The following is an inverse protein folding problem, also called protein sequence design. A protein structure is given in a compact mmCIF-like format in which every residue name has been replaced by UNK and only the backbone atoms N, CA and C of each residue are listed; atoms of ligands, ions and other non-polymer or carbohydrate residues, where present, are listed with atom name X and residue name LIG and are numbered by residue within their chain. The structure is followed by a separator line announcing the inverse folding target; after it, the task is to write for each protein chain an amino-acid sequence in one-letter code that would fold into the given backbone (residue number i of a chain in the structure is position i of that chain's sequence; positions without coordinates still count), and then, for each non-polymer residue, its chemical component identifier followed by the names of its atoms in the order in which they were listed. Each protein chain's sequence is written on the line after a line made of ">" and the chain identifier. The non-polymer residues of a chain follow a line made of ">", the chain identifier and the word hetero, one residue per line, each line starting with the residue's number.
data_IF_462480725947
#
_entry.id   IF_462480725947
#
_cell.length_a   1.000
_cell.length_b   1.000
_cell.length_c   1.000
_cell.angle_alpha   90.00
_cell.angle_beta   90.00
_cell.angle_gamma   90.00
#
_symmetry.space_group_name_H-M   'P 1'
#
loop_
_entity.id
_entity.type
_entity.pdbx_description
1 polymer ?
#
# COMPACT_ATOMS: atom_id res chain seq x y z
N UNK A 1 -6.78 7.74 32.40
CA UNK A 1 -7.14 8.06 31.46
C UNK A 1 -5.68 7.33 30.53
N UNK A 2 -5.71 6.05 29.68
CA UNK A 2 -4.55 5.53 29.20
C UNK A 2 -4.34 6.28 27.82
N UNK A 3 -2.55 6.86 27.66
CA UNK A 3 -2.53 7.00 26.04
C UNK A 3 -2.06 6.57 25.50
N UNK A 4 -2.25 5.49 24.45
CA UNK A 4 -1.75 4.60 23.53
C UNK A 4 -0.12 5.53 23.47
N UNK A 5 1.25 4.68 23.24
CA UNK A 5 2.14 4.66 22.51
C UNK A 5 1.72 5.07 20.70
N UNK A 6 1.24 4.28 20.51
CA UNK A 6 1.02 4.44 18.93
C UNK A 6 -0.16 3.47 18.62
N UNK A 7 -1.40 4.20 17.65
CA UNK A 7 -2.47 3.52 17.32
C UNK A 7 -2.64 3.47 15.47
N UNK A 8 -2.25 2.36 15.57
CA UNK A 8 -2.52 1.68 14.26
C UNK A 8 -3.52 1.40 13.82
N UNK A 9 -4.81 1.21 14.70
CA UNK A 9 -6.03 1.28 14.41
C UNK A 9 -6.65 2.29 13.70
N UNK A 10 -6.23 3.41 14.41
CA UNK A 10 -6.89 4.85 14.11
C UNK A 10 -6.42 5.00 12.70
N UNK A 11 -5.33 5.02 12.57
CA UNK A 11 -4.70 4.48 11.04
C UNK A 11 -5.08 4.38 9.63
N UNK A 12 -5.27 2.81 10.38
CA UNK A 12 -6.51 2.27 9.50
C UNK A 12 -7.40 2.67 8.96
N UNK A 13 -8.01 2.72 10.28
CA UNK A 13 -9.47 3.43 10.33
C UNK A 13 -9.98 4.78 9.11
N UNK A 14 -8.89 5.64 9.21
CA UNK A 14 -8.66 6.74 8.39
C UNK A 14 -8.65 6.68 7.23
N UNK A 15 -8.16 5.46 6.62
CA UNK A 15 -7.71 4.95 5.27
C UNK A 15 -8.72 3.70 4.57
N UNK A 16 -9.80 3.36 5.65
CA UNK A 16 -9.67 2.15 5.28
C UNK A 16 -10.94 1.69 4.01
N UNK A 17 -11.60 2.90 3.47
CA UNK A 17 -12.30 2.59 2.86
C UNK A 17 -11.15 2.15 0.70
N UNK A 18 -10.43 3.14 1.17
CA UNK A 18 -8.92 3.12 -0.01
C UNK A 18 -8.36 1.84 0.24
N UNK A 19 -8.10 1.08 1.46
CA UNK A 19 -7.38 -0.21 1.20
C UNK A 19 -8.45 -1.04 1.51
N UNK A 20 -9.87 -1.73 1.15
CA UNK A 20 -10.83 -2.23 1.16
C UNK A 20 -10.69 -2.01 -0.09
N UNK A 21 -10.76 -0.92 -1.28
CA UNK A 21 -10.96 -1.25 -2.31
C UNK A 21 -9.31 -1.84 -3.39
N UNK A 22 -8.59 -1.14 -2.64
CA UNK A 22 -7.08 -1.63 -3.05
C UNK A 22 -7.33 -2.87 -2.94
N UNK A 23 -7.63 -3.55 -2.21
CA UNK A 23 -7.35 -5.12 -1.90
C UNK A 23 -8.13 -5.79 -2.72
N UNK A 24 -9.96 -5.47 -2.66
CA UNK A 24 -10.92 -5.93 -3.56
C UNK A 24 -9.83 -6.34 -5.30
N UNK A 25 -9.41 -5.29 -5.49
CA UNK A 25 -8.76 -5.44 -7.19
C UNK A 25 -7.95 -6.13 -7.28
N UNK A 26 -7.06 -6.19 -6.17
CA UNK A 26 -5.85 -7.51 -6.25
C UNK A 26 -6.88 -8.89 -5.96
N UNK A 27 -7.90 -8.87 -5.47
CA UNK A 27 -8.39 -10.23 -5.14
C UNK A 27 -9.60 -10.83 -6.72
N UNK A 28 -9.61 -9.63 -7.16
CA UNK A 28 -10.37 -9.62 -8.42
C UNK A 28 -9.73 -10.25 -9.23
N UNK A 29 -8.37 -9.63 -9.48
CA UNK A 29 -7.50 -9.86 -10.43
C UNK A 29 -6.94 -11.14 -10.72
N UNK A 30 -6.90 -11.82 -9.66
CA UNK A 30 -6.44 -13.16 -9.05
C UNK A 30 -4.86 -13.13 -9.39
N UNK A 31 -3.91 -12.02 -9.49
CA UNK A 31 -2.80 -12.10 -9.74
C UNK A 31 -2.24 -11.20 -8.77
N UNK A 32 -1.08 -11.98 -8.18
CA UNK A 32 -0.93 -11.55 -6.35
C UNK A 32 1.01 -11.16 -6.32
N UNK A 33 1.76 -11.74 -7.35
CA UNK A 33 2.78 -11.71 -7.60
C UNK A 33 3.30 -11.14 -9.00
N UNK A 34 4.15 -9.93 -8.59
CA UNK A 34 4.97 -9.33 -9.84
C UNK A 34 3.61 -8.59 -10.80
N UNK A 35 2.68 -8.12 -9.92
CA UNK A 35 1.09 -7.57 -10.73
C UNK A 35 1.31 -5.92 -10.84
N UNK A 36 0.23 -5.34 -11.63
CA UNK A 36 0.49 -3.61 -12.00
C UNK A 36 0.30 -3.23 -10.65
N UNK A 37 0.08 -3.76 -9.51
CA UNK A 37 0.39 -2.60 -8.51
C UNK A 37 0.96 -2.44 -7.70
N UNK A 38 2.30 -3.93 -7.60
CA UNK A 38 3.34 -3.57 -7.29
C UNK A 38 4.26 -2.45 -8.54
N UNK A 39 4.54 -2.69 -9.66
CA UNK A 39 4.76 -1.72 -10.84
C UNK A 39 4.50 -0.48 -10.18
N UNK A 40 2.85 0.04 -9.90
CA UNK A 40 2.97 1.08 -10.08
C UNK A 40 3.29 2.32 -8.27
N UNK A 41 3.58 0.96 -7.23
CA UNK A 41 4.10 1.46 -6.37
C UNK A 41 5.83 1.54 -6.39
N UNK A 42 6.52 1.19 -7.44
CA UNK A 42 7.80 0.98 -7.82
C UNK A 42 7.93 2.23 -8.18
N UNK A 43 7.25 3.04 -9.14
CA UNK A 43 7.37 3.88 -9.58
C UNK A 43 7.08 5.19 -8.78
N UNK A 44 5.87 5.28 -7.94
CA UNK A 44 5.41 6.56 -7.31
C UNK A 44 6.76 6.88 -5.94
N UNK A 45 6.90 5.04 -5.15
CA UNK A 45 7.88 5.00 -4.19
C UNK A 45 9.40 5.98 -4.93
N UNK A 46 9.55 5.36 -6.10
CA UNK A 46 10.89 6.19 -6.35
C UNK A 46 10.83 7.31 -6.67
N UNK A 47 9.84 7.98 -7.10
CA UNK A 47 9.66 9.35 -7.50
C UNK A 47 9.51 10.38 -6.04
N UNK A 48 8.87 9.46 -5.20
CA UNK A 48 9.00 9.87 -3.47
C UNK A 48 10.26 9.80 -3.05
N UNK A 49 11.06 9.34 -3.06
CA UNK A 49 12.32 9.18 -2.84
C UNK A 49 13.55 10.01 -3.54
N UNK A 50 12.92 10.59 -4.82
CA UNK A 50 13.93 11.26 -5.35
C UNK A 50 14.57 10.47 -6.10
N UNK A 51 14.67 9.16 -6.49
CA UNK A 51 15.61 8.29 -7.33
C UNK A 51 15.06 7.60 -8.66
N UNK A 52 15.76 7.42 -9.41
CA UNK A 52 15.41 6.60 -10.74
C UNK A 52 14.84 5.23 -10.59
N UNK A 53 14.86 4.63 -9.65
CA UNK A 53 14.27 3.29 -9.69
C UNK A 53 13.99 2.69 -8.42
N UNK A 54 12.47 2.17 -7.92
CA UNK A 54 12.17 0.93 -7.08
C UNK A 54 12.33 -0.11 -7.52
N UNK A 55 12.56 -0.87 -6.82
CA UNK A 55 12.17 -2.53 -6.60
C UNK A 55 11.25 -3.25 -5.46
N UNK A 56 10.38 -3.79 -5.65
CA UNK A 56 9.80 -4.46 -4.79
C UNK A 56 9.78 -5.68 -4.78
N UNK A 57 10.06 -6.20 -3.64
CA UNK A 57 10.02 -7.74 -3.62
C UNK A 57 8.45 -8.34 -3.00
N UNK A 58 7.98 -9.13 -3.99
CA UNK A 58 7.15 -10.17 -3.94
C UNK A 58 6.81 -11.06 -3.67
#
# INVERSE_FOLDING_TARGET
>A
MRVPFLDIQAAHHEIRAELDEAYQRVMKSGWFVLGEDVERFEHDFARYCHVQHGVGIS
#
